data_IF_142380635552
#
_entry.id   IF_142380635552
#
_cell.length_a   1.000
_cell.length_b   1.000
_cell.length_c   1.000
_cell.angle_alpha   90.00
_cell.angle_beta   90.00
_cell.angle_gamma   90.00
#
_symmetry.space_group_name_H-M   'P 1'
#
loop_
_entity.id
_entity.type
_entity.pdbx_description
1 polymer ?
#
# COMPACT_ATOMS: atom_id res chain seq x y z
N UNK A 1 3.47 -8.54 -6.67
CA UNK A 1 4.11 -7.33 -5.92
C UNK A 1 2.90 -7.01 -4.83
N UNK A 2 3.52 -6.53 -3.76
CA UNK A 2 2.18 -6.03 -2.71
C UNK A 2 2.55 -4.82 -2.18
N UNK A 3 1.45 -3.89 -2.37
CA UNK A 3 1.38 -2.53 -2.06
C UNK A 3 1.94 -2.27 -0.55
N UNK A 4 3.09 -1.43 0.08
CA UNK A 4 3.05 -1.19 1.87
C UNK A 4 2.87 0.12 1.86
N UNK A 5 2.41 0.82 2.82
CA UNK A 5 2.42 1.82 3.57
C UNK A 5 2.96 2.00 4.80
N UNK A 6 4.02 2.98 4.53
CA UNK A 6 5.18 2.80 5.79
C UNK A 6 4.50 4.49 6.36
N UNK A 7 4.42 4.88 7.51
CA UNK A 7 3.86 5.82 8.34
C UNK A 7 5.22 6.21 9.24
N UNK A 8 6.22 7.26 8.98
CA UNK A 8 6.39 7.54 9.85
C UNK A 8 6.71 8.94 10.63
N UNK A 9 6.32 9.37 11.78
CA UNK A 9 5.91 10.71 11.99
C UNK A 9 4.87 11.32 11.30
N UNK A 10 4.88 12.53 10.73
CA UNK A 10 4.04 13.21 9.27
C UNK A 10 4.12 12.46 8.48
N UNK A 11 5.03 12.02 7.84
CA UNK A 11 5.06 11.45 6.50
C UNK A 11 4.45 10.00 6.39
N UNK A 12 4.00 10.24 5.30
CA UNK A 12 3.09 8.84 4.58
C UNK A 12 3.81 8.16 3.14
N UNK A 13 4.29 7.00 3.41
CA UNK A 13 5.07 6.57 1.69
C UNK A 13 4.40 5.13 1.46
N UNK A 14 4.31 5.42 0.16
CA UNK A 14 4.30 3.70 -0.17
C UNK A 14 5.08 3.37 -0.72
N UNK A 15 5.63 1.77 -0.76
CA UNK A 15 6.43 1.46 -1.33
C UNK A 15 5.70 0.29 -1.90
N UNK A 16 6.32 -1.12 -2.64
CA UNK A 16 6.10 -2.13 -2.97
C UNK A 16 7.07 -3.62 -2.23
N UNK A 17 6.89 -4.56 -2.21
CA UNK A 17 7.30 -5.94 -1.72
C UNK A 17 7.00 -6.16 -2.93
N UNK A 18 8.22 -6.91 -3.00
CA UNK A 18 8.34 -8.10 -3.96
C UNK A 18 8.83 -9.43 -2.99
N UNK A 19 8.16 -10.55 -3.41
CA UNK A 19 8.53 -11.50 -2.87
C UNK A 19 9.68 -12.09 -3.93
N UNK A 20 10.91 -12.78 -3.70
CA UNK A 20 12.09 -13.29 -4.85
C UNK A 20 12.08 -14.75 -4.36
N UNK A 21 11.68 -15.16 -3.22
CA UNK A 21 12.02 -16.53 -2.67
C UNK A 21 12.46 -16.28 -1.42
N UNK A 22 14.26 -16.62 -1.73
CA UNK A 22 15.17 -15.95 -0.99
C UNK A 22 14.78 -14.79 0.23
N UNK A 23 14.44 -13.72 -0.58
CA UNK A 23 14.26 -12.57 -0.20
C UNK A 23 13.48 -12.01 -0.73
N UNK A 24 13.02 -10.33 0.63
CA UNK A 24 11.77 -9.41 0.14
C UNK A 24 12.38 -8.09 -0.50
N UNK A 25 12.51 -8.03 -1.18
CA UNK A 25 12.66 -6.30 -2.21
C UNK A 25 11.40 -5.33 -1.72
N UNK A 26 12.30 -4.03 -1.29
CA UNK A 26 10.97 -2.99 -0.97
C UNK A 26 11.86 -1.95 -2.09
N UNK A 27 10.62 -1.51 -3.01
CA UNK A 27 11.20 -0.90 -3.76
C UNK A 27 10.24 0.52 -3.31
N UNK A 28 10.93 1.11 -3.18
CA UNK A 28 10.18 2.88 -3.23
C UNK A 28 9.88 3.53 -4.04
N UNK A 29 8.57 3.61 -4.21
CA UNK A 29 7.91 4.77 -5.19
C UNK A 29 7.36 5.55 -5.25
N UNK A 30 6.13 5.84 -4.02
CA UNK A 30 5.86 7.12 -3.88
C UNK A 30 6.01 7.55 -2.33
N UNK A 31 6.55 8.91 -2.22
CA UNK A 31 5.72 10.39 -1.26
C UNK A 31 4.20 10.38 -1.33
N UNK A 32 3.66 9.59 -0.69
CA UNK A 32 2.12 10.05 -0.07
C UNK A 32 1.45 11.21 0.33
N UNK A 33 2.44 11.71 0.85
CA UNK A 33 2.19 13.00 1.96
C UNK A 33 2.42 13.00 3.56
N UNK A 34 2.13 14.16 3.91
CA UNK A 34 2.23 14.60 5.66
C UNK A 34 1.20 14.70 6.01
N UNK A 35 0.78 14.31 7.25
CA UNK A 35 -0.18 14.90 8.27
C UNK A 35 0.37 16.39 9.00
N UNK A 36 1.36 16.75 8.56
CA UNK A 36 1.99 18.25 9.24
C UNK A 36 0.87 19.51 8.82
N UNK A 37 0.33 18.78 7.74
CA UNK A 37 -0.43 20.34 6.84
C UNK A 37 -1.78 19.82 6.14
N UNK A 38 -3.30 19.99 6.16
CA UNK A 38 -4.48 19.99 5.96
C UNK A 38 -4.34 19.64 4.50
N UNK A 39 -3.40 20.23 3.73
CA UNK A 39 -3.26 19.63 2.16
C UNK A 39 -2.30 18.24 1.93
N UNK A 40 -1.69 17.91 2.68
CA UNK A 40 -1.31 17.33 2.90
C UNK A 40 -2.07 15.61 3.54
N UNK A 41 -2.71 16.13 4.58
CA UNK A 41 -4.03 15.23 5.06
C UNK A 41 -4.79 14.72 3.71
N UNK A 42 -5.39 15.72 3.18
CA UNK A 42 -6.09 15.25 1.56
C UNK A 42 -5.46 14.82 0.77
N UNK A 43 -4.39 15.11 0.51
CA UNK A 43 -3.55 14.32 -0.44
C UNK A 43 -3.16 12.50 0.28
N UNK A 44 -2.89 12.26 1.26
CA UNK A 44 -3.10 11.15 2.04
C UNK A 44 -4.54 10.70 1.41
N UNK A 45 -5.34 11.28 2.23
CA UNK A 45 -7.16 10.72 1.94
C UNK A 45 -7.36 10.13 0.39
N UNK A 46 -6.98 11.17 -0.60
CA UNK A 46 -6.97 10.37 -1.84
C UNK A 46 -5.86 9.11 -2.49
N UNK A 47 -5.15 9.30 -1.50
CA UNK A 47 -4.40 7.75 -2.17
C UNK A 47 -4.90 7.02 -1.52
N UNK A 48 -5.60 6.83 -0.38
CA UNK A 48 -6.01 5.68 0.62
C UNK A 48 -7.36 5.44 -0.27
N UNK A 49 -7.79 5.75 -0.95
CA UNK A 49 -9.16 5.84 -1.59
C UNK A 49 -8.52 4.79 -2.90
N UNK A 50 -7.96 5.35 -3.42
CA UNK A 50 -7.03 4.48 -4.83
C UNK A 50 -6.58 3.22 -4.35
N UNK A 51 -5.74 2.82 -2.64
CA UNK A 51 -5.50 1.67 -2.51
C UNK A 51 -6.19 0.92 -1.71
N UNK A 52 -7.63 1.35 -0.91
CA UNK A 52 -8.38 0.78 -0.47
C UNK A 52 -9.46 0.10 -1.88
N UNK A 53 -9.95 0.70 -2.96
CA UNK A 53 -10.29 0.33 -4.06
C UNK A 53 -9.45 -0.88 -4.83
N UNK A 54 -8.37 -0.51 -4.68
CA UNK A 54 -7.32 -1.95 -5.20
C UNK A 54 -7.47 -3.14 -4.35
N UNK A 55 -7.44 -2.96 -2.95
CA UNK A 55 -7.27 -3.83 -1.54
C UNK A 55 -9.19 -4.74 -2.43
N UNK A 56 -10.10 -4.06 -2.48
CA UNK A 56 -11.68 -4.58 -2.47
C UNK A 56 -11.40 -5.24 -3.53
N UNK A 57 -11.26 -4.48 -5.24
CA UNK A 57 -10.71 -5.31 -6.31
C UNK A 57 -9.94 -5.72 -7.09
N UNK A 58 -8.91 -6.05 -6.13
CA UNK A 58 -7.58 -6.89 -6.50
C UNK A 58 -7.38 -7.86 -5.35
N UNK A 59 -6.98 -7.41 -4.30
CA UNK A 59 -6.53 -8.11 -3.56
C UNK A 59 -6.66 -9.18 -2.55
N UNK A 60 -7.84 -8.84 -2.44
CA UNK A 60 -9.31 -9.76 -1.42
C UNK A 60 -9.90 -10.49 -1.97
N UNK A 61 -10.24 -10.34 -3.39
CA UNK A 61 -10.50 -11.50 -4.58
C UNK A 61 -9.43 -12.41 -4.44
N UNK A 62 -7.90 -12.01 -4.72
CA UNK A 62 -7.09 -12.68 -4.81
C UNK A 62 -6.66 -13.62 -4.23
N UNK A 63 -6.28 -13.23 -2.47
CA UNK A 63 -6.37 -13.61 -1.33
C UNK A 63 -6.79 -14.90 -1.15
N UNK A 64 -8.28 -14.30 -1.30
CA UNK A 64 -9.42 -15.35 -0.79
C UNK A 64 -9.42 -16.48 -1.48
N UNK A 65 -9.31 -16.44 -2.93
CA UNK A 65 -8.98 -17.80 -3.60
C UNK A 65 -7.98 -18.43 -3.33
N UNK A 66 -6.42 -17.64 -3.30
CA UNK A 66 -5.72 -18.67 -2.59
C UNK A 66 -5.46 -19.51 -0.95
N UNK A 67 -6.76 -18.98 -0.73
CA UNK A 67 -7.18 -19.79 0.83
C UNK A 67 -8.25 -21.20 0.55
N UNK A 68 -8.57 -20.82 -0.68
CA UNK A 68 -9.49 -22.77 -0.56
C UNK A 68 -8.85 -23.90 -0.75
N UNK A 69 -9.28 -24.69 0.38
CA UNK A 69 -8.67 -25.65 0.08
C UNK A 69 -8.96 -26.26 -1.50
N UNK A 70 -7.79 -27.10 -1.95
CA UNK A 70 -7.37 -28.40 -3.16
C UNK A 70 -8.16 -28.75 -3.60
#
# INVERSE_FOLDING_TARGET
TLPLLLVTDARWKLYFASDLGDEIHLIDAVDVGTTADIIGCYTILEALRVIFRWIEETFAPWFLNGLKPE
#
